data_IF_799944998631
#
_entry.id   IF_799944998631
#
_cell.length_a   1.000
_cell.length_b   1.000
_cell.length_c   1.000
_cell.angle_alpha   90.00
_cell.angle_beta   90.00
_cell.angle_gamma   90.00
#
_symmetry.space_group_name_H-M   'P 1'
#
loop_
_entity.id
_entity.type
_entity.pdbx_description
1 polymer ?
#
# COMPACT_ATOMS: atom_id res chain seq x y z
N UNK A 1 -17.03 -9.65 5.59
CA UNK A 1 -15.69 -9.54 4.94
C UNK A 1 -15.52 -8.21 4.27
N UNK A 2 -14.22 -7.35 4.92
CA UNK A 2 -13.93 -6.53 4.75
C UNK A 2 -13.27 -5.79 3.75
N UNK A 3 -14.32 -4.69 2.97
CA UNK A 3 -13.62 -4.46 1.30
C UNK A 3 -12.21 -3.37 1.75
N UNK A 4 -10.96 -3.96 2.33
CA UNK A 4 -10.22 -3.09 2.16
C UNK A 4 -9.44 -2.89 0.65
N UNK A 5 -9.31 -1.63 0.38
CA UNK A 5 -8.72 -1.57 -0.72
C UNK A 5 -7.43 -0.67 -1.02
N UNK A 6 -6.15 -1.12 -1.53
CA UNK A 6 -5.25 -0.19 -1.66
C UNK A 6 -4.82 0.14 -3.01
N UNK A 7 -4.91 1.61 -2.68
CA UNK A 7 -4.14 2.35 -4.22
C UNK A 7 -2.83 2.29 -4.59
N UNK A 8 -2.39 2.47 -5.73
CA UNK A 8 -1.15 2.86 -5.90
C UNK A 8 -0.95 4.44 -5.70
N UNK A 9 -0.12 4.91 -5.66
CA UNK A 9 0.66 6.75 -5.80
C UNK A 9 -0.08 7.03 -6.81
N UNK A 10 -0.77 6.97 -7.87
CA UNK A 10 -1.28 7.95 -8.82
C UNK A 10 -3.07 8.09 -8.69
N UNK A 11 -3.44 6.87 -7.57
CA UNK A 11 -5.27 6.25 -7.41
C UNK A 11 -5.48 5.69 -8.92
N UNK A 12 -4.61 5.74 -9.78
CA UNK A 12 -5.19 4.61 -10.90
C UNK A 12 -5.64 3.00 -10.71
N UNK A 13 -4.11 2.74 -10.58
CA UNK A 13 -5.29 0.87 -9.48
C UNK A 13 -5.52 0.98 -7.97
N UNK A 14 -6.14 -0.04 -7.54
CA UNK A 14 -7.01 0.13 -6.56
C UNK A 14 -6.84 -1.75 -6.99
N UNK A 15 -6.15 -2.03 -5.26
CA UNK A 15 -6.49 -3.47 -5.26
C UNK A 15 -6.45 -4.36 -3.97
N UNK A 16 -7.44 -5.06 -4.18
CA UNK A 16 -8.00 -5.77 -3.00
C UNK A 16 -7.20 -6.09 -2.17
N UNK A 17 -7.12 -5.92 -0.52
CA UNK A 17 -5.97 -5.82 0.60
C UNK A 17 -6.10 -7.68 0.69
N UNK A 18 -7.42 -8.16 0.70
CA UNK A 18 -7.43 -9.66 0.58
C UNK A 18 -6.88 -10.59 -0.24
N UNK A 19 -6.33 -9.80 -1.43
CA UNK A 19 -6.03 -10.74 -2.80
C UNK A 19 -4.06 -10.71 -2.63
N UNK A 20 -4.18 -9.70 -1.67
CA UNK A 20 -2.40 -9.48 -1.82
C UNK A 20 -1.59 -10.82 -0.81
N UNK A 21 -0.89 -11.48 -1.47
CA UNK A 21 -0.43 -12.42 -1.19
C UNK A 21 1.30 -11.82 -0.40
N UNK A 22 1.89 -11.17 -0.87
CA UNK A 22 3.47 -10.69 -0.87
C UNK A 22 3.09 -9.11 -0.78
N UNK A 23 3.54 -8.47 0.37
CA UNK A 23 4.31 -6.97 0.28
C UNK A 23 5.72 -6.81 0.20
N UNK A 24 6.01 -6.16 -0.63
CA UNK A 24 7.54 -6.02 -0.26
C UNK A 24 8.27 -4.81 -0.77
N UNK A 25 9.34 -4.34 0.19
CA UNK A 25 9.86 -3.25 -0.10
C UNK A 25 10.93 -3.55 -1.12
N UNK A 26 11.07 -3.01 -2.43
CA UNK A 26 12.44 -3.60 -3.41
C UNK A 26 13.33 -2.26 -3.64
N UNK A 27 14.77 -3.52 -4.03
CA UNK A 27 16.28 -2.31 -3.38
C UNK A 27 15.87 -1.11 -4.42
N UNK A 28 14.77 -0.38 -4.87
CA UNK A 28 14.68 0.86 -6.05
C UNK A 28 14.11 1.63 -4.37
N UNK A 29 13.62 0.93 -3.42
CA UNK A 29 12.71 1.82 -2.59
C UNK A 29 11.47 1.82 -2.58
N UNK A 30 10.45 1.17 -3.76
CA UNK A 30 9.25 1.26 -4.15
C UNK A 30 8.43 -0.26 -3.22
N UNK A 31 7.67 0.19 -2.70
CA UNK A 31 6.58 -0.79 -1.77
C UNK A 31 6.15 -1.18 -3.09
N UNK A 32 5.94 -2.78 -3.40
CA UNK A 32 4.96 -3.48 -4.25
C UNK A 32 4.41 -4.57 -3.71
N UNK A 33 3.05 -4.74 -3.85
CA UNK A 33 2.36 -5.84 -3.65
C UNK A 33 1.96 -6.69 -4.65
N UNK A 34 2.35 -8.26 -4.44
CA UNK A 34 1.77 -9.35 -4.92
C UNK A 34 0.67 -10.05 -5.06
N UNK A 35 -0.21 -10.23 -5.76
CA UNK A 35 -1.25 -10.91 -5.91
C UNK A 35 -1.42 -12.34 -5.60
N UNK A 36 -2.03 -12.87 -4.82
CA UNK A 36 -2.63 -13.96 -4.65
C UNK A 36 -2.84 -14.73 -6.21
N UNK A 37 -2.53 -15.65 -6.98
CA UNK A 37 -3.04 -16.25 -8.42
C UNK A 37 -1.72 -16.58 -9.15
N UNK A 38 -2.14 -17.70 -10.46
CA UNK A 38 -1.13 -18.54 -11.10
C UNK A 38 -0.23 -17.30 -11.96
N UNK A 39 -1.14 -16.03 -11.98
CA UNK A 39 0.47 -15.20 -13.26
C UNK A 39 0.83 -14.53 -11.52
N UNK A 40 0.41 -14.28 -10.51
CA UNK A 40 1.46 -13.34 -9.51
C UNK A 40 1.29 -11.64 -9.97
N UNK A 41 0.37 -11.11 -10.08
CA UNK A 41 0.81 -9.79 -10.68
C UNK A 41 1.08 -8.90 -9.41
N UNK A 42 2.48 -8.12 -9.82
CA UNK A 42 3.25 -7.26 -9.47
C UNK A 42 2.34 -5.89 -10.07
N UNK A 43 2.19 -4.97 -8.54
CA UNK A 43 1.58 -3.69 -8.64
C UNK A 43 2.56 -2.93 -7.78
N UNK A 44 3.29 -1.98 -8.45
CA UNK A 44 3.60 -0.76 -7.30
C UNK A 44 3.27 0.37 -6.77
N UNK A 45 2.57 0.29 -5.24
CA UNK A 45 1.69 1.12 -4.78
C UNK A 45 2.14 2.15 -4.33
N UNK A 46 4.31 2.22 -3.70
CA UNK A 46 4.24 3.48 -3.76
C UNK A 46 5.63 3.02 -4.50
N UNK A 47 5.40 4.31 -5.32
CA UNK A 47 7.22 4.24 -6.59
C UNK A 47 8.16 5.59 -5.73
N UNK A 48 9.07 5.23 -5.62
CA UNK A 48 10.04 6.01 -5.35
C UNK A 48 10.65 6.94 -6.20
N UNK A 49 10.58 6.70 -7.53
CA UNK A 49 11.15 7.87 -8.61
C UNK A 49 10.00 8.52 -8.67
N UNK A 50 9.10 8.64 -8.11
CA UNK A 50 7.79 9.66 -8.80
C UNK A 50 7.70 10.85 -7.73
N UNK A 51 7.96 10.96 -6.49
CA UNK A 51 8.54 12.05 -5.69
C UNK A 51 9.29 12.56 -5.68
N UNK A 52 10.43 12.66 -6.33
CA UNK A 52 12.10 13.25 -6.37
C UNK A 52 12.60 13.32 -4.78
N UNK A 53 11.70 12.67 -3.92
CA UNK A 53 12.13 13.22 -2.18
C UNK A 53 12.65 11.74 -1.70
N UNK A 54 12.60 12.06 -0.34
CA UNK A 54 13.60 10.91 -0.09
C UNK A 54 13.13 9.46 0.10
N UNK A 55 13.60 8.75 0.00
CA UNK A 55 13.78 6.97 0.51
C UNK A 55 12.65 6.49 1.27
N UNK A 56 11.44 5.91 0.69
CA UNK A 56 10.78 5.36 1.72
C UNK A 56 11.36 4.81 2.77
N UNK A 57 10.88 5.31 4.07
CA UNK A 57 11.08 4.05 5.40
C UNK A 57 11.34 3.21 4.89
N UNK A 58 12.41 2.36 5.61
CA UNK A 58 12.67 0.89 5.52
C UNK A 58 11.58 -0.23 5.95
N UNK A 59 10.42 0.48 6.77
CA UNK A 59 9.50 -0.16 7.12
C UNK A 59 8.23 0.13 7.18
N UNK A 60 8.06 0.86 5.74
CA UNK A 60 6.82 1.62 5.34
C UNK A 60 5.95 -0.04 4.61
N UNK A 61 6.68 -1.07 4.11
CA UNK A 61 5.88 -2.24 3.21
C UNK A 61 5.13 -2.91 5.06
N UNK A 62 5.54 -2.70 5.82
CA UNK A 62 5.77 -3.26 7.39
C UNK A 62 4.70 -2.80 7.59
N UNK A 63 4.48 -1.23 7.81
CA UNK A 63 3.36 -0.38 8.23
C UNK A 63 2.14 -0.48 7.11
N UNK A 64 2.38 -0.98 5.89
CA UNK A 64 1.01 -1.44 5.13
C UNK A 64 0.39 -2.71 5.49
N UNK A 65 1.36 -3.88 5.97
CA UNK A 65 1.10 -4.71 6.74
C UNK A 65 0.00 -4.82 7.72
N UNK A 66 0.35 -4.28 8.97
CA UNK A 66 -0.55 -3.48 9.99
C UNK A 66 -1.58 -2.93 9.46
N UNK A 67 -1.44 -1.95 9.04
CA UNK A 67 -3.19 -1.42 8.76
C UNK A 67 -4.04 -2.17 7.95
N UNK A 68 -3.49 -2.96 6.88
CA UNK A 68 -4.18 -3.85 6.82
C UNK A 68 -4.77 -4.98 7.72
N UNK A 69 -4.24 -5.23 8.44
CA UNK A 69 -4.28 -6.05 9.34
C UNK A 69 -5.40 -5.75 10.56
N UNK A 70 -5.68 -4.00 11.22
CA UNK A 70 -6.12 -3.37 12.03
C UNK A 70 -7.48 -3.20 11.20
N UNK A 71 -7.60 -3.13 9.54
CA UNK A 71 -8.97 -3.37 8.88
C UNK A 71 -9.93 -4.05 8.92
N UNK A 72 -8.87 -5.36 8.72
CA UNK A 72 -9.69 -6.34 8.21
C UNK A 72 -10.40 -7.07 8.71
N UNK A 73 -11.10 -6.78 10.10
CA UNK A 73 -11.67 -6.83 10.93
C UNK A 73 -13.34 -6.04 11.20
N UNK A 74 -12.84 -4.79 10.29
CA UNK A 74 -13.96 -3.38 10.31
C UNK A 74 -15.02 -3.54 9.67
N UNK A 75 -16.75 -3.34 10.14
CA UNK A 75 -17.71 -3.34 9.09
C UNK A 75 -17.79 -2.61 8.23
N UNK A 76 -16.89 -1.18 7.87
CA UNK A 76 -16.49 -0.68 7.05
C UNK A 76 -15.73 -0.88 5.69
N UNK A 77 -15.82 0.06 4.86
CA UNK A 77 -15.08 -0.36 3.45
C UNK A 77 -14.03 0.85 3.51
N UNK A 78 -12.76 0.56 3.36
CA UNK A 78 -11.33 1.64 3.36
C UNK A 78 -10.65 1.53 2.09
N UNK A 79 -10.32 2.52 1.89
CA UNK A 79 -9.15 2.74 0.72
C UNK A 79 -7.53 3.38 1.25
N UNK A 80 -6.57 2.56 0.95
CA UNK A 80 -5.42 2.53 1.83
C UNK A 80 -4.64 3.25 0.82
N UNK A 81 -3.87 4.50 1.40
CA UNK A 81 -2.82 4.75 -0.01
C UNK A 81 -1.50 5.73 0.81
N UNK A 82 -0.74 5.58 0.28
CA UNK A 82 0.29 6.14 0.92
C UNK A 82 0.50 7.80 0.56
N UNK A 83 1.03 8.93 0.87
CA UNK A 83 1.27 9.94 0.92
C UNK A 83 2.51 10.36 1.44
N UNK A 84 3.39 11.17 0.99
CA UNK A 84 4.30 11.84 1.46
C UNK A 84 4.24 13.44 2.16
N UNK A 85 4.06 13.38 3.21
CA UNK A 85 4.22 14.66 4.06
C UNK A 85 5.43 15.02 4.12
N UNK A 86 5.28 16.65 4.05
CA UNK A 86 7.37 17.21 4.41
C UNK A 86 7.76 17.29 5.49
N UNK A 87 6.52 16.97 6.53
CA UNK A 87 6.89 17.14 8.18
C UNK A 87 6.91 15.57 8.77
N UNK A 88 6.27 14.86 8.32
CA UNK A 88 6.23 13.05 9.21
C UNK A 88 6.90 12.36 8.35
N UNK A 89 7.06 12.84 6.90
CA UNK A 89 7.29 11.63 5.72
C UNK A 89 6.74 10.66 5.39
N UNK A 90 6.91 9.61 4.58
CA UNK A 90 5.79 8.58 4.11
C UNK A 90 4.88 8.02 5.26
N UNK A 91 3.87 8.27 4.75
CA UNK A 91 2.22 7.78 5.83
C UNK A 91 1.66 6.96 4.88
N UNK A 92 0.94 5.94 5.52
CA UNK A 92 -0.78 5.37 5.20
C UNK A 92 -1.57 6.15 5.60
N UNK A 93 -1.96 6.55 4.61
CA UNK A 93 -3.92 7.24 4.83
C UNK A 93 -5.08 6.08 4.75
N UNK A 94 -5.62 6.28 5.37
CA UNK A 94 -6.77 5.29 5.59
C UNK A 94 -8.21 6.45 5.45
N UNK A 95 -9.00 6.15 4.19
CA UNK A 95 -10.40 6.62 4.06
C UNK A 95 -11.68 5.92 4.53
N UNK A 96 -12.70 6.20 4.71
CA UNK A 96 -13.68 5.39 3.96
C UNK A 96 -14.12 5.47 2.72
N UNK A 97 -15.11 4.32 2.09
CA UNK A 97 -15.27 4.49 1.05
C UNK A 97 -16.89 5.15 1.08
#
# INVERSE_FOLDING_TARGET
>A
MTDVWIANDEGTELVRARDIAVVTLDDNGNVTVRLAGAEGAVVTVVAHRAHQEEHPPGDLHRQLLCVMAELSDAAEAFLVHAVHDETRGWQWVTEPL
#
